data_IF_004269566933
#
_entry.id   IF_004269566933
#
_cell.length_a   1.000
_cell.length_b   1.000
_cell.length_c   1.000
_cell.angle_alpha   90.00
_cell.angle_beta   90.00
_cell.angle_gamma   90.00
#
_symmetry.space_group_name_H-M   'P 1'
#
loop_
_entity.id
_entity.type
_entity.pdbx_description
1 polymer ?
#
# COMPACT_ATOMS: atom_id res chain seq x y z
N UNK A 1 -23.01 -13.43 70.72
CA UNK A 1 -22.37 -12.28 70.39
C UNK A 1 -21.02 -12.66 70.33
N UNK A 2 -20.14 -12.73 68.96
CA UNK A 2 -19.03 -13.09 68.87
C UNK A 2 -17.66 -12.24 69.74
N UNK A 3 -16.34 -12.90 70.37
CA UNK A 3 -15.41 -12.62 70.47
C UNK A 3 -14.94 -10.98 70.25
N UNK A 4 -14.10 -10.32 70.91
CA UNK A 4 -13.66 -9.21 70.57
C UNK A 4 -12.68 -9.36 69.22
N UNK A 5 -12.83 -8.86 68.05
CA UNK A 5 -11.64 -9.56 67.11
C UNK A 5 -12.62 -10.57 66.10
N UNK A 6 -13.84 -10.91 66.25
CA UNK A 6 -14.70 -11.62 65.70
C UNK A 6 -15.66 -11.16 64.90
N UNK A 7 -16.20 -11.46 63.50
CA UNK A 7 -17.17 -10.98 62.88
C UNK A 7 -18.40 -12.62 62.43
N UNK A 8 -19.53 -12.02 62.80
CA UNK A 8 -20.41 -13.08 62.95
C UNK A 8 -20.91 -12.98 61.39
N UNK A 9 -20.91 -14.23 60.33
CA UNK A 9 -20.57 -14.89 59.01
C UNK A 9 -21.82 -15.68 58.74
N UNK A 10 -22.87 -15.76 57.68
CA UNK A 10 -23.98 -16.85 57.26
C UNK A 10 -23.22 -18.02 56.21
N UNK A 11 -23.18 -18.91 57.08
CA UNK A 11 -22.39 -20.43 55.81
C UNK A 11 -24.10 -20.74 55.63
N UNK A 12 -23.52 -22.28 54.66
CA UNK A 12 -24.58 -23.41 54.20
C UNK A 12 -25.14 -24.03 55.69
N UNK A 13 -24.31 -24.03 56.68
CA UNK A 13 -24.74 -24.62 57.81
C UNK A 13 -25.23 -23.60 58.99
N UNK A 14 -25.38 -22.34 58.52
CA UNK A 14 -25.86 -21.41 59.70
C UNK A 14 -25.12 -20.03 60.09
N UNK A 15 -25.10 -19.60 60.97
CA UNK A 15 -24.25 -18.15 61.29
C UNK A 15 -23.26 -19.08 62.53
N UNK A 16 -21.81 -18.82 61.92
CA UNK A 16 -20.88 -18.71 63.05
C UNK A 16 -20.02 -17.65 62.89
N UNK A 17 -19.47 -17.36 64.35
CA UNK A 17 -18.03 -16.47 64.86
C UNK A 17 -17.09 -16.73 64.08
N UNK A 18 -16.22 -15.90 63.32
CA UNK A 18 -14.91 -16.00 62.54
C UNK A 18 -14.09 -15.13 62.83
N UNK A 19 -12.53 -15.25 63.60
CA UNK A 19 -11.82 -14.43 63.78
C UNK A 19 -11.50 -14.02 62.03
N UNK A 20 -10.98 -12.49 62.40
CA UNK A 20 -10.93 -11.97 61.32
C UNK A 20 -9.45 -11.82 60.68
N UNK A 21 -8.99 -12.81 60.13
CA UNK A 21 -7.75 -13.09 59.15
C UNK A 21 -8.75 -13.21 58.14
N UNK A 22 -8.99 -12.17 57.30
CA UNK A 22 -10.19 -11.84 56.03
C UNK A 22 -9.45 -12.37 55.15
N UNK A 23 -9.29 -13.71 54.97
CA UNK A 23 -9.23 -14.79 53.63
C UNK A 23 -10.33 -14.89 53.26
N UNK A 24 -10.15 -13.39 52.11
CA UNK A 24 -10.83 -13.28 51.07
C UNK A 24 -11.29 -14.27 50.11
N UNK A 25 -10.11 -14.92 49.55
CA UNK A 25 -10.27 -16.01 48.47
C UNK A 25 -8.73 -17.35 49.42
N UNK A 26 -8.44 -18.38 48.84
CA UNK A 26 -7.43 -19.04 49.02
C UNK A 26 -6.44 -19.43 48.43
N UNK A 27 -5.02 -19.36 48.51
CA UNK A 27 -3.83 -19.44 47.73
C UNK A 27 -4.06 -20.20 46.78
N UNK A 28 -3.65 -20.09 45.31
CA UNK A 28 -3.90 -20.34 44.35
C UNK A 28 -5.22 -20.80 43.32
N UNK A 29 -6.60 -19.82 44.38
CA UNK A 29 -7.56 -19.44 44.17
C UNK A 29 -7.68 -18.05 42.76
N UNK A 30 -7.77 -18.38 41.59
CA UNK A 30 -8.16 -17.93 40.39
C UNK A 30 -9.54 -17.13 40.02
N UNK A 31 -9.59 -15.84 39.43
CA UNK A 31 -10.90 -15.45 39.04
C UNK A 31 -9.91 -14.68 37.44
N UNK A 32 -11.32 -15.15 36.53
CA UNK A 32 -11.21 -14.48 34.98
C UNK A 32 -11.22 -12.91 35.45
N UNK A 33 -10.89 -11.77 34.33
CA UNK A 33 -10.55 -10.57 34.67
C UNK A 33 -10.74 -9.88 33.12
N UNK A 34 -10.93 -8.43 33.44
CA UNK A 34 -10.83 -7.88 31.87
C UNK A 34 -10.84 -6.49 32.34
N UNK A 35 -9.89 -5.63 31.88
CA UNK A 35 -9.73 -4.08 32.85
C UNK A 35 -10.12 -3.38 31.18
N UNK A 36 -10.30 -3.55 30.52
CA UNK A 36 -11.07 -3.19 28.69
C UNK A 36 -12.27 -2.70 28.92
N UNK A 37 -12.88 -2.01 28.24
CA UNK A 37 -14.26 -1.95 28.07
C UNK A 37 -15.01 -3.00 27.26
N UNK A 38 -16.02 -3.86 28.20
CA UNK A 38 -16.79 -4.99 27.61
C UNK A 38 -17.24 -5.21 26.11
N UNK A 39 -17.15 -4.22 25.30
CA UNK A 39 -17.69 -4.44 24.42
C UNK A 39 -16.62 -5.01 23.62
N UNK A 40 -15.08 -5.07 24.14
CA UNK A 40 -14.05 -5.19 23.50
C UNK A 40 -13.73 -6.65 23.73
N UNK A 41 -13.95 -7.28 24.35
CA UNK A 41 -13.82 -8.45 24.93
C UNK A 41 -14.02 -9.30 23.98
N UNK A 42 -13.04 -10.39 23.73
CA UNK A 42 -13.47 -11.42 22.73
C UNK A 42 -13.69 -11.11 21.39
N UNK A 43 -12.93 -9.44 20.96
CA UNK A 43 -12.87 -9.47 19.62
C UNK A 43 -11.49 -9.38 19.34
N UNK A 44 -11.52 -9.43 17.94
CA UNK A 44 -9.52 -10.15 17.69
C UNK A 44 -8.67 -10.34 18.80
N UNK A 45 -7.44 -9.52 19.03
CA UNK A 45 -6.25 -10.03 19.73
C UNK A 45 -7.13 -9.62 21.37
N UNK A 46 -8.41 -8.96 21.48
CA UNK A 46 -8.58 -8.59 23.13
C UNK A 46 -9.42 -9.99 23.51
N UNK A 47 -8.47 -10.38 25.10
CA UNK A 47 -9.03 -11.33 25.28
C UNK A 47 -8.92 -11.50 27.28
N UNK A 48 -9.45 -11.96 28.14
CA UNK A 48 -9.63 -12.01 29.20
C UNK A 48 -7.97 -12.43 29.90
N UNK A 49 -7.72 -11.87 30.99
CA UNK A 49 -6.96 -12.56 32.13
C UNK A 49 -7.56 -13.47 32.88
N UNK A 50 -6.49 -13.62 33.65
CA UNK A 50 -6.50 -14.13 35.06
C UNK A 50 -5.88 -13.20 36.16
N UNK A 51 -7.02 -13.10 37.53
CA UNK A 51 -6.01 -12.89 38.68
C UNK A 51 -6.14 -13.79 40.07
N UNK A 52 -5.08 -14.20 40.46
CA UNK A 52 -4.99 -14.69 41.24
C UNK A 52 -4.62 -14.20 42.81
N UNK A 53 -5.19 -15.12 43.30
CA UNK A 53 -5.41 -14.56 45.21
C UNK A 53 -4.01 -14.88 45.48
N UNK A 54 -3.65 -13.60 46.53
CA UNK A 54 -2.35 -13.28 47.02
C UNK A 54 -2.31 -14.45 48.45
N UNK A 55 -1.09 -14.66 48.43
CA UNK A 55 -0.66 -15.67 50.01
C UNK A 55 -1.15 -15.36 50.86
N UNK A 56 -1.58 -14.30 51.39
CA UNK A 56 -1.73 -13.68 52.60
C UNK A 56 -3.24 -14.12 52.67
N UNK A 57 -4.16 -14.18 51.46
CA UNK A 57 -5.85 -14.67 51.31
C UNK A 57 -6.19 -12.93 51.13
N UNK A 58 -5.64 -12.37 51.66
CA UNK A 58 -6.56 -10.77 51.40
C UNK A 58 -7.17 -10.02 50.10
N UNK A 59 -7.09 -10.82 48.96
CA UNK A 59 -7.00 -10.23 47.51
C UNK A 59 -7.04 -10.79 46.35
N UNK A 60 -7.45 -10.61 45.39
CA UNK A 60 -6.93 -10.67 44.01
C UNK A 60 -6.00 -9.89 43.50
N UNK A 61 -4.70 -10.35 42.94
CA UNK A 61 -3.91 -9.31 42.53
C UNK A 61 -4.37 -8.37 40.93
N UNK A 62 -3.10 -8.10 40.18
CA UNK A 62 -3.28 -7.65 39.26
C UNK A 62 -3.82 -8.56 37.88
N UNK A 63 -4.32 -8.30 37.00
CA UNK A 63 -5.01 -9.19 35.86
C UNK A 63 -3.67 -9.31 34.73
N UNK A 64 -3.28 -10.95 35.14
CA UNK A 64 -2.43 -11.01 34.29
C UNK A 64 -2.80 -11.98 33.37
N UNK A 65 -2.50 -11.48 32.19
CA UNK A 65 -2.23 -12.14 30.96
C UNK A 65 -3.53 -11.87 29.78
N UNK A 66 -4.36 -10.62 30.49
CA UNK A 66 -5.18 -9.63 29.80
C UNK A 66 -4.62 -9.20 28.38
N UNK A 67 -5.27 -8.83 27.66
CA UNK A 67 -5.01 -8.35 26.10
C UNK A 67 -6.18 -6.96 26.19
N UNK A 68 -5.81 -5.91 26.38
CA UNK A 68 -6.90 -4.76 26.60
C UNK A 68 -6.98 -3.85 25.39
N UNK A 69 -7.37 -3.25 24.89
CA UNK A 69 -7.03 -2.43 23.29
C UNK A 69 -5.94 -1.19 23.92
N UNK A 70 -5.10 -1.33 22.25
CA UNK A 70 -4.24 -0.45 22.22
C UNK A 70 -4.60 -0.08 21.03
N UNK A 71 -3.56 1.51 21.19
CA UNK A 71 -3.57 2.38 19.34
C UNK A 71 -3.12 1.40 18.39
N UNK A 72 -3.93 1.47 17.34
CA UNK A 72 -3.70 0.92 16.23
C UNK A 72 -2.18 0.85 15.53
N UNK A 73 -1.81 -0.21 14.85
CA UNK A 73 -0.71 0.28 14.39
C UNK A 73 -0.65 -0.81 12.64
N UNK A 74 0.02 -0.38 11.65
CA UNK A 74 -0.72 -1.31 10.32
C UNK A 74 0.88 -2.78 11.18
N UNK A 75 0.25 -3.61 11.26
CA UNK A 75 0.72 -4.66 12.19
C UNK A 75 -0.44 -6.12 11.56
N UNK A 76 -1.56 -5.82 10.75
CA UNK A 76 -2.66 -6.59 10.25
C UNK A 76 -3.25 -6.84 11.57
N UNK A 77 -3.05 -6.73 12.72
CA UNK A 77 -3.83 -6.72 14.53
C UNK A 77 -5.16 -5.95 13.97
N UNK A 78 -6.22 -6.13 14.43
CA UNK A 78 -7.07 -5.33 15.36
C UNK A 78 -6.72 -4.76 17.02
N UNK A 79 -5.66 -4.15 16.90
CA UNK A 79 -5.20 -3.75 18.49
C UNK A 79 -6.22 -3.04 19.35
N UNK A 80 -7.14 -2.31 18.74
CA UNK A 80 -7.94 -1.28 19.55
C UNK A 80 -9.41 -2.52 19.79
N UNK A 81 -9.58 -3.48 19.25
CA UNK A 81 -10.32 -4.49 19.13
C UNK A 81 -12.07 -3.91 18.89
N UNK A 82 -11.86 -3.10 18.01
CA UNK A 82 -13.48 -2.45 17.74
C UNK A 82 -13.69 -3.26 16.42
N UNK A 83 -12.98 -4.26 16.48
CA UNK A 83 -13.24 -5.37 15.53
C UNK A 83 -12.69 -4.91 13.71
N UNK A 84 -12.21 -3.98 13.52
CA UNK A 84 -11.22 -3.36 11.89
C UNK A 84 -10.10 -3.68 12.40
N UNK A 85 -9.41 -3.87 11.10
CA UNK A 85 -7.52 -4.27 11.23
C UNK A 85 -7.13 -3.12 10.61
N UNK A 86 -6.31 -2.49 11.13
CA UNK A 86 -5.15 -1.61 10.94
C UNK A 86 -6.10 -0.27 10.88
N UNK A 87 -7.19 0.00 11.60
CA UNK A 87 -8.06 0.97 11.22
C UNK A 87 -7.35 2.64 12.02
N UNK A 88 -6.94 3.88 11.24
CA UNK A 88 -6.84 5.16 12.40
C UNK A 88 -5.23 4.86 13.24
N UNK A 89 -4.63 4.02 12.29
CA UNK A 89 -3.53 3.81 12.56
C UNK A 89 -2.73 5.03 12.97
N UNK A 90 -1.66 5.06 14.43
CA UNK A 90 -1.13 6.21 14.65
C UNK A 90 0.88 6.29 13.79
N UNK A 91 0.73 5.30 13.15
CA UNK A 91 2.29 4.83 12.42
C UNK A 91 2.25 4.66 10.75
N UNK A 92 1.25 5.42 10.49
CA UNK A 92 1.20 5.87 8.33
C UNK A 92 1.21 7.50 8.78
N UNK A 93 1.18 7.24 7.56
CA UNK A 93 0.74 8.69 6.94
C UNK A 93 2.51 9.92 7.28
N UNK A 94 3.53 9.39 7.66
CA UNK A 94 4.80 9.96 7.90
C UNK A 94 5.42 10.08 6.57
N UNK A 95 6.47 10.75 6.13
CA UNK A 95 6.73 10.87 4.59
C UNK A 95 8.20 9.78 4.88
N UNK A 96 8.39 8.67 3.64
CA UNK A 96 9.56 7.87 3.61
C UNK A 96 10.24 8.13 2.52
N UNK A 97 11.74 7.52 2.02
CA UNK A 97 11.98 6.95 0.50
C UNK A 97 11.73 6.01 0.40
N UNK A 98 10.75 5.37 -0.95
CA UNK A 98 11.03 4.22 -1.34
C UNK A 98 11.89 3.46 -1.99
N UNK A 99 12.85 4.23 -1.95
CA UNK A 99 14.02 3.79 -2.88
C UNK A 99 14.59 3.58 -4.46
N UNK A 100 13.29 3.97 -5.11
CA UNK A 100 13.37 4.09 -6.15
C UNK A 100 14.11 5.27 -7.02
N UNK A 101 13.83 5.18 -8.12
CA UNK A 101 14.81 6.17 -9.11
C UNK A 101 14.19 7.58 -9.02
N UNK A 102 14.21 8.75 -8.90
CA UNK A 102 13.94 9.90 -9.32
C UNK A 102 12.88 10.28 -8.57
N UNK A 103 11.34 10.69 -9.60
CA UNK A 103 10.26 11.09 -8.87
C UNK A 103 9.50 10.07 -7.73
N UNK A 104 10.07 9.07 -7.76
CA UNK A 104 9.41 8.17 -7.62
C UNK A 104 9.94 7.66 -5.97
N UNK A 105 11.33 8.44 -5.82
CA UNK A 105 11.80 8.32 -4.30
C UNK A 105 11.15 8.77 -3.26
N UNK A 106 10.34 10.00 -3.56
CA UNK A 106 9.49 10.45 -2.19
C UNK A 106 8.30 9.77 -2.05
N UNK A 107 8.28 9.11 -0.51
CA UNK A 107 6.90 8.12 -0.51
C UNK A 107 6.74 8.45 0.92
N UNK A 108 4.99 8.14 1.42
CA UNK A 108 5.03 8.27 2.41
C UNK A 108 4.21 6.44 2.95
N UNK A 109 4.52 6.16 4.13
CA UNK A 109 3.81 5.51 4.82
C UNK A 109 2.43 4.97 4.79
N UNK A 110 2.45 3.87 4.48
CA UNK A 110 0.73 3.27 4.35
C UNK A 110 0.69 2.07 4.82
N UNK A 111 -0.26 1.51 5.10
CA UNK A 111 -1.03 0.07 5.50
C UNK A 111 -0.64 -0.67 4.27
N UNK A 112 -0.15 -1.67 3.99
CA UNK A 112 0.07 -2.72 3.48
C UNK A 112 -0.24 -3.88 4.07
N UNK A 113 -0.74 -5.26 3.49
CA UNK A 113 -1.08 -6.28 3.82
C UNK A 113 -0.53 -7.36 5.19
N UNK A 114 0.76 -6.65 5.10
CA UNK A 114 1.48 -7.30 5.91
C UNK A 114 2.12 -6.09 7.01
N UNK A 115 1.70 -5.19 7.35
CA UNK A 115 1.82 -3.83 7.50
C UNK A 115 2.88 -2.72 6.79
N UNK A 116 3.66 -1.60 7.29
CA UNK A 116 4.03 -0.53 7.02
C UNK A 116 4.77 -0.59 5.14
N UNK A 117 4.24 0.01 4.79
CA UNK A 117 5.18 0.12 2.98
C UNK A 117 5.29 0.98 2.70
N UNK A 118 6.27 1.78 2.49
CA UNK A 118 6.31 3.30 1.83
C UNK A 118 6.38 3.11 0.17
N UNK A 119 4.48 4.12 -0.32
CA UNK A 119 4.71 4.23 -1.47
C UNK A 119 4.46 5.57 -2.01
N UNK A 120 5.07 5.84 -3.57
CA UNK A 120 5.42 6.69 -3.87
C UNK A 120 3.98 8.24 -3.74
N UNK A 121 4.69 8.94 -3.29
CA UNK A 121 3.64 10.35 -3.13
C UNK A 121 2.81 10.76 -4.77
N UNK A 122 3.93 10.95 -5.59
CA UNK A 122 3.79 11.58 -6.71
C UNK A 122 3.88 10.32 -8.12
N UNK A 123 2.29 10.28 -8.62
CA UNK A 123 2.68 9.23 -10.04
C UNK A 123 1.93 10.23 -10.86
N UNK A 124 2.28 10.47 -11.91
CA UNK A 124 1.65 11.13 -12.88
C UNK A 124 1.96 10.27 -14.15
N UNK A 125 0.89 10.40 -15.05
CA UNK A 125 1.07 9.58 -16.48
C UNK A 125 2.41 9.80 -17.10
N UNK A 126 3.16 8.59 -17.77
CA UNK A 126 4.47 8.95 -18.05
C UNK A 126 4.15 9.94 -19.07
N UNK A 127 5.12 10.84 -19.40
CA UNK A 127 6.22 11.64 -20.46
C UNK A 127 7.33 11.39 -20.76
N UNK A 128 8.05 12.24 -22.37
CA UNK A 128 9.23 11.01 -23.16
C UNK A 128 10.09 12.38 -21.90
N UNK A 129 10.67 12.17 -20.93
CA UNK A 129 11.95 12.85 -20.29
C UNK A 129 12.90 11.70 -19.54
N UNK A 130 12.41 10.66 -19.89
CA UNK A 130 13.87 9.58 -19.13
C UNK A 130 13.49 9.21 -17.84
N UNK A 131 12.47 9.31 -16.96
CA UNK A 131 12.41 8.82 -15.53
C UNK A 131 10.91 8.28 -16.08
N UNK A 132 11.01 6.99 -14.68
CA UNK A 132 9.49 6.50 -14.56
C UNK A 132 8.94 7.70 -13.70
N UNK A 133 7.53 7.92 -13.88
CA UNK A 133 6.79 9.12 -13.69
C UNK A 133 5.41 8.31 -12.80
N UNK A 134 5.06 7.10 -13.13
CA UNK A 134 3.69 6.73 -13.27
C UNK A 134 4.49 5.87 -11.99
N UNK A 135 5.48 5.49 -11.91
CA UNK A 135 6.46 4.47 -10.66
C UNK A 135 5.81 3.33 -10.79
N UNK A 136 5.72 2.32 -12.25
CA UNK A 136 5.30 1.67 -12.63
C UNK A 136 6.51 0.25 -12.94
N UNK A 137 7.91 1.08 -12.76
CA UNK A 137 8.96 0.37 -12.64
C UNK A 137 9.62 0.34 -14.75
N UNK A 138 9.09 0.92 -15.29
CA UNK A 138 9.13 1.30 -17.04
C UNK A 138 9.42 2.87 -17.06
N UNK A 139 10.29 2.62 -18.11
CA UNK A 139 10.68 4.17 -18.19
C UNK A 139 10.00 4.60 -19.70
N UNK A 140 9.54 5.36 -20.10
CA UNK A 140 8.79 6.58 -21.05
C UNK A 140 7.74 5.14 -21.92
N UNK A 141 6.82 4.28 -21.44
CA UNK A 141 6.22 3.57 -21.65
C UNK A 141 4.66 3.86 -22.32
N UNK A 142 4.28 3.46 -23.13
CA UNK A 142 2.68 3.77 -23.13
C UNK A 142 2.87 5.09 -23.99
N UNK A 143 3.74 5.58 -24.66
CA UNK A 143 3.41 6.50 -25.18
C UNK A 143 3.32 6.61 -26.61
N UNK A 144 3.31 6.05 -27.43
CA UNK A 144 2.99 5.20 -28.64
C UNK A 144 1.65 6.32 -29.29
N UNK A 145 1.84 7.45 -29.89
CA UNK A 145 0.77 8.07 -30.95
C UNK A 145 0.69 9.41 -29.52
N UNK A 146 1.34 9.46 -28.44
CA UNK A 146 1.41 10.56 -27.74
C UNK A 146 2.31 11.95 -28.17
N UNK A 147 3.34 11.62 -29.12
CA UNK A 147 4.29 12.44 -29.42
C UNK A 147 3.73 13.92 -30.51
N UNK A 148 4.45 14.49 -30.38
CA UNK A 148 4.34 15.47 -31.61
C UNK A 148 3.99 15.02 -32.95
N UNK A 149 3.61 16.15 -33.51
CA UNK A 149 4.06 15.26 -35.42
C UNK A 149 5.49 15.33 -35.38
N UNK A 150 5.77 14.73 -36.36
CA UNK A 150 7.21 14.54 -37.30
C UNK A 150 7.26 15.56 -38.23
N UNK A 151 8.93 15.50 -38.13
CA UNK A 151 8.96 16.96 -39.02
C UNK A 151 8.54 16.97 -40.34
N UNK A 152 8.29 15.30 -40.73
CA UNK A 152 7.62 15.56 -42.59
C UNK A 152 6.25 14.93 -42.31
N UNK A 153 5.28 15.89 -42.81
CA UNK A 153 4.30 15.08 -42.86
C UNK A 153 3.41 14.86 -44.50
N UNK A 154 4.21 14.99 -45.54
CA UNK A 154 3.92 14.83 -46.85
C UNK A 154 3.72 13.40 -46.96
N UNK A 155 2.72 12.80 -47.93
CA UNK A 155 2.58 11.58 -48.34
C UNK A 155 1.77 10.86 -47.34
N UNK A 156 2.68 9.48 -47.80
CA UNK A 156 2.35 8.83 -46.37
C UNK A 156 2.36 8.83 -44.93
N UNK A 157 3.35 9.90 -44.49
CA UNK A 157 3.87 10.37 -43.48
C UNK A 157 3.09 11.26 -42.63
N UNK A 158 2.31 11.99 -43.02
CA UNK A 158 0.74 12.56 -42.83
C UNK A 158 0.25 12.03 -41.68
N UNK A 159 0.22 12.97 -40.46
CA UNK A 159 0.11 12.50 -38.97
C UNK A 159 0.81 11.42 -38.62
N UNK A 160 1.96 11.27 -38.68
CA UNK A 160 3.18 10.56 -38.11
C UNK A 160 3.62 11.53 -37.06
N UNK A 161 3.37 10.50 -36.12
CA UNK A 161 4.05 11.28 -34.29
C UNK A 161 5.17 10.49 -34.24
N UNK A 162 6.22 11.65 -33.44
CA UNK A 162 7.60 10.82 -32.96
C UNK A 162 7.58 10.12 -31.45
N UNK A 163 8.19 9.21 -32.06
CA UNK A 163 8.63 8.13 -30.93
C UNK A 163 9.60 8.69 -29.78
N UNK A 164 9.08 7.79 -28.35
CA UNK A 164 10.04 8.32 -27.36
C UNK A 164 11.30 7.73 -27.23
N UNK A 165 12.49 8.16 -27.18
CA UNK A 165 13.93 7.12 -27.32
C UNK A 165 14.86 7.79 -26.26
N UNK A 166 14.83 7.10 -25.19
CA UNK A 166 15.98 7.57 -23.89
C UNK A 166 15.64 9.29 -23.47
N UNK A 167 14.01 9.54 -23.29
CA UNK A 167 13.81 10.66 -22.87
C UNK A 167 13.27 11.94 -23.78
N UNK A 168 13.70 11.50 -25.16
CA UNK A 168 13.45 12.55 -26.61
C UNK A 168 12.94 11.71 -27.30
N UNK A 169 12.30 13.06 -28.04
CA UNK A 169 11.03 12.58 -29.46
C UNK A 169 12.49 12.68 -30.77
N UNK A 170 11.63 11.57 -31.15
CA UNK A 170 12.94 11.50 -32.50
C UNK A 170 11.58 11.08 -33.62
N UNK A 171 11.69 11.87 -34.83
CA UNK A 171 11.13 11.37 -36.38
C UNK A 171 10.96 9.62 -36.41
N UNK A 172 10.58 8.82 -36.53
CA UNK A 172 10.35 7.38 -36.71
C UNK A 172 9.16 7.01 -37.63
N UNK A 173 10.08 6.86 -39.24
CA UNK A 173 8.74 6.65 -40.22
C UNK A 173 8.49 5.48 -40.10
N UNK A 174 9.54 4.63 -39.63
CA UNK A 174 9.40 3.08 -39.96
C UNK A 174 8.75 2.55 -39.53
N UNK A 175 7.42 3.06 -38.52
CA UNK A 175 6.46 2.62 -37.95
C UNK A 175 4.69 3.24 -38.88
N UNK A 176 5.55 3.83 -39.98
CA UNK A 176 4.11 4.71 -40.65
C UNK A 176 3.45 3.24 -41.64
N UNK A 177 2.16 3.17 -41.80
CA UNK A 177 1.81 2.80 -42.38
C UNK A 177 1.55 2.99 -43.75
N UNK A 178 2.22 2.72 -44.77
CA UNK A 178 2.44 2.66 -46.35
C UNK A 178 4.02 3.44 -46.34
N UNK A 179 5.31 3.36 -45.12
CA UNK A 179 5.90 3.40 -44.94
C UNK A 179 7.28 2.42 -45.86
N UNK A 180 7.91 2.93 -47.39
CA UNK A 180 8.84 2.34 -47.83
C UNK A 180 10.24 3.14 -48.23
N UNK A 181 10.88 2.15 -48.29
CA UNK A 181 12.46 3.17 -49.26
C UNK A 181 12.17 3.25 -50.54
N UNK A 182 11.55 4.04 -51.41
CA UNK A 182 11.92 3.87 -52.60
C UNK A 182 12.34 3.64 -53.71
N UNK A 183 11.99 2.71 -54.24
CA UNK A 183 12.98 1.68 -55.24
C UNK A 183 13.48 0.21 -54.59
N UNK A 184 13.16 -0.16 -53.34
CA UNK A 184 13.11 -1.41 -52.70
C UNK A 184 11.65 -2.59 -52.45
N UNK A 185 11.09 -1.38 -52.67
CA UNK A 185 9.95 -1.98 -52.45
C UNK A 185 8.99 -1.64 -53.82
N UNK A 186 7.75 -2.44 -53.94
CA UNK A 186 7.72 -2.06 -55.13
C UNK A 186 6.25 -1.08 -55.16
N UNK A 187 6.18 0.12 -54.68
CA UNK A 187 5.07 1.31 -54.47
C UNK A 187 5.91 2.56 -55.20
N UNK A 188 5.00 3.15 -55.96
CA UNK A 188 4.63 3.92 -57.20
C UNK A 188 5.38 4.72 -57.07
N UNK A 189 6.57 5.34 -57.81
CA UNK A 189 7.46 6.57 -58.68
C UNK A 189 6.01 7.49 -59.32
N UNK A 190 4.56 7.30 -58.91
CA UNK A 190 4.33 7.96 -60.12
C UNK A 190 2.22 8.09 -59.08
N UNK A 191 2.37 8.20 -57.89
CA UNK A 191 1.10 8.21 -56.97
C UNK A 191 1.08 9.60 -56.57
N UNK A 192 1.96 10.39 -57.14
CA UNK A 192 2.15 11.92 -55.63
C UNK A 192 2.57 11.64 -54.45
N UNK A 193 2.74 10.61 -53.75
CA UNK A 193 3.23 10.76 -52.26
C UNK A 193 4.90 10.11 -52.07
N UNK A 194 4.83 10.97 -51.05
CA UNK A 194 6.52 10.71 -50.53
C UNK A 194 5.92 9.07 -49.95
N UNK A 195 7.06 8.28 -50.12
CA UNK A 195 6.69 7.41 -49.05
C UNK A 195 7.74 6.69 -48.52
N UNK A 196 8.71 7.42 -48.31
CA UNK A 196 10.24 7.23 -47.64
C UNK A 196 10.09 8.18 -46.53
N UNK A 197 9.23 9.36 -46.60
CA UNK A 197 9.86 10.37 -45.49
C UNK A 197 11.16 11.37 -46.17
N UNK A 198 11.42 11.69 -46.66
CA UNK A 198 12.11 12.41 -47.41
C UNK A 198 12.22 13.41 -47.88
N UNK A 199 11.14 14.32 -48.07
CA UNK A 199 9.97 15.43 -48.68
C UNK A 199 10.02 15.60 -50.02
N UNK A 200 10.70 14.45 -50.39
CA UNK A 200 10.58 14.38 -52.14
C UNK A 200 9.39 13.45 -52.56
N UNK A 201 8.95 13.46 -53.67
CA UNK A 201 7.54 12.63 -54.14
C UNK A 201 8.36 12.53 -55.36
N UNK A 202 7.90 10.55 -55.85
CA UNK A 202 7.77 10.30 -57.53
C UNK A 202 8.81 10.59 -58.07
N UNK A 203 8.93 11.27 -59.30
CA UNK A 203 10.13 11.80 -60.12
C UNK A 203 11.06 12.64 -60.23
N UNK A 204 10.80 13.70 -58.68
CA UNK A 204 11.98 14.47 -58.33
C UNK A 204 12.29 13.74 -56.87
N UNK A 205 12.29 12.53 -56.82
CA UNK A 205 13.02 11.74 -55.67
C UNK A 205 14.08 11.06 -56.23
N UNK A 206 15.04 11.24 -55.79
CA UNK A 206 16.39 10.46 -56.07
C UNK A 206 16.52 8.90 -56.17
N UNK A 207 15.42 7.88 -54.86
CA UNK A 207 15.15 6.67 -55.09
C UNK A 207 14.44 6.55 -55.75
N UNK A 208 13.47 6.92 -57.10
CA UNK A 208 13.13 6.68 -57.86
C UNK A 208 13.97 6.91 -58.80
N UNK A 209 15.13 6.65 -58.44
CA UNK A 209 16.04 6.47 -59.92
C UNK A 209 16.28 5.08 -59.95
N UNK A 210 15.36 3.91 -60.10
CA UNK A 210 16.06 2.79 -60.65
C UNK A 210 16.52 2.55 -62.49
N UNK A 211 16.83 3.13 -62.93
CA UNK A 211 17.83 2.41 -64.47
C UNK A 211 19.10 2.67 -64.21
#
# INVERSE_FOLDING_TARGET
>A
MCAEGEVLVKTSSGWTCVTLAVSICQSGDFINCYTGSPETMGVAACRSGVRYCNESGTGFGECVDEVVPQVETCDGVDNDCNGIVDDNVSDAGESCSTGLSGVCDEGVWVCGDTGLVCEPVTVQTEICDGIDNDCDGMIDEDLVGAGPLTSNQQGVCNGARQSCVDGQWYDNYYIVEGYGIEGISMFNCDDHLDNDCDSNADENDSDCRLE
#
